data_IF_273109125218
#
_entry.id   IF_273109125218
#
_cell.length_a   1.000
_cell.length_b   1.000
_cell.length_c   1.000
_cell.angle_alpha   90.00
_cell.angle_beta   90.00
_cell.angle_gamma   90.00
#
_symmetry.space_group_name_H-M   'P 1'
#
loop_
_entity.id
_entity.type
_entity.pdbx_description
1 polymer ?
#
# COMPACT_ATOMS: atom_id res chain seq x y z
N UNK A 1 -21.78 4.10 -35.79
CA UNK A 1 -22.39 3.12 -34.99
C UNK A 1 -21.09 2.70 -34.09
N UNK A 2 -20.94 2.13 -32.73
CA UNK A 2 -20.46 2.45 -31.71
C UNK A 2 -19.37 3.11 -31.02
N UNK A 3 -18.93 4.70 -30.88
CA UNK A 3 -18.64 5.10 -29.72
C UNK A 3 -19.17 4.62 -28.34
N UNK A 4 -18.49 3.22 -27.63
CA UNK A 4 -18.62 2.80 -26.35
C UNK A 4 -18.06 1.65 -25.66
N UNK A 5 -16.76 1.31 -26.62
CA UNK A 5 -15.87 -0.10 -25.76
C UNK A 5 -15.35 1.54 -24.54
N UNK A 6 -16.12 1.65 -23.53
CA UNK A 6 -15.37 2.42 -22.33
C UNK A 6 -14.20 1.64 -22.07
N UNK A 7 -13.21 1.77 -22.16
CA UNK A 7 -11.45 1.56 -21.30
C UNK A 7 -12.57 0.85 -20.22
N UNK A 8 -12.53 -0.31 -19.66
CA UNK A 8 -12.38 -1.01 -18.80
C UNK A 8 -11.46 -0.68 -17.66
N UNK A 9 -11.66 0.74 -16.94
CA UNK A 9 -10.09 0.89 -15.85
C UNK A 9 -10.11 0.12 -15.17
N UNK A 10 -9.51 -1.30 -15.08
CA UNK A 10 -8.85 -2.38 -13.97
C UNK A 10 -8.31 -1.48 -12.55
N UNK A 11 -8.92 -1.04 -11.88
CA UNK A 11 -8.66 -0.38 -10.73
C UNK A 11 -7.56 -1.09 -9.88
N UNK A 12 -6.53 -0.77 -9.37
CA UNK A 12 -5.43 -1.60 -8.66
C UNK A 12 -6.18 -1.91 -7.36
N UNK A 13 -5.44 -3.10 -6.73
CA UNK A 13 -5.53 -3.62 -5.54
C UNK A 13 -5.23 -2.51 -4.30
N UNK A 14 -6.04 -1.87 -3.29
CA UNK A 14 -5.32 -1.12 -2.42
C UNK A 14 -5.12 -2.19 -1.09
N UNK A 15 -4.23 -2.03 -0.35
CA UNK A 15 -3.74 -2.85 0.63
C UNK A 15 -3.50 -1.34 1.68
N UNK A 16 -4.15 -1.18 2.36
CA UNK A 16 -4.19 -0.42 3.63
C UNK A 16 -4.03 -0.66 4.94
N UNK A 17 -2.94 -0.35 5.14
CA UNK A 17 -1.65 -0.30 6.71
C UNK A 17 -2.39 0.56 7.55
N UNK A 18 -2.27 0.18 9.00
CA UNK A 18 -2.38 1.52 10.13
C UNK A 18 -0.63 1.29 10.46
N UNK A 19 -0.57 0.20 11.14
CA UNK A 19 0.48 0.00 12.26
C UNK A 19 1.67 -1.37 11.27
N UNK A 20 2.89 -1.23 11.52
CA UNK A 20 3.73 -2.79 11.34
C UNK A 20 4.21 -2.44 12.99
N UNK A 21 4.12 -3.35 13.69
CA UNK A 21 5.08 -3.31 15.07
C UNK A 21 5.13 -4.52 15.30
N UNK A 22 5.89 -4.90 16.33
CA UNK A 22 6.28 -5.88 17.25
C UNK A 22 5.44 -6.04 18.48
N UNK A 23 4.96 -5.25 18.96
CA UNK A 23 4.22 -4.70 20.36
C UNK A 23 2.50 -4.79 19.62
N UNK A 24 1.96 -5.87 20.39
CA UNK A 24 0.75 -6.01 20.19
C UNK A 24 -0.06 -4.79 21.43
N UNK A 25 -1.10 -3.74 20.77
CA UNK A 25 -1.81 -3.09 21.15
C UNK A 25 -2.51 -3.91 22.42
N UNK A 26 -2.40 -2.88 23.65
CA UNK A 26 -3.49 -3.21 24.88
C UNK A 26 -5.31 -3.45 24.05
N UNK A 27 -5.33 -2.07 23.48
CA UNK A 27 -6.59 -1.78 23.05
C UNK A 27 -7.35 -3.14 21.59
N UNK A 28 -8.68 -3.44 21.71
CA UNK A 28 -8.80 -4.73 20.53
C UNK A 28 -8.70 -3.91 19.16
N UNK A 29 -9.08 -2.10 19.12
CA UNK A 29 -9.20 -1.79 17.52
C UNK A 29 -7.85 -1.79 17.14
N UNK A 30 -6.65 -1.22 18.10
CA UNK A 30 -5.14 -1.07 17.53
C UNK A 30 -4.48 -2.34 17.18
N UNK A 31 -5.15 -3.63 17.57
CA UNK A 31 -4.68 -5.18 17.41
C UNK A 31 -5.54 -5.55 16.50
N UNK A 32 -6.63 -5.53 15.86
CA UNK A 32 -7.00 -5.43 14.68
C UNK A 32 -6.43 -4.48 13.24
N UNK A 33 -5.71 -3.64 13.69
CA UNK A 33 -5.42 -2.61 12.92
C UNK A 33 -3.59 -2.81 12.82
N UNK A 34 -3.02 -3.82 13.46
CA UNK A 34 -1.82 -3.85 13.72
C UNK A 34 -1.21 -5.32 13.22
N UNK A 35 -0.15 -5.04 12.28
CA UNK A 35 0.77 -6.46 11.34
C UNK A 35 2.18 -6.24 12.17
N UNK A 36 2.74 -7.60 12.19
CA UNK A 36 3.99 -7.85 12.61
C UNK A 36 5.25 -7.71 11.53
N UNK A 37 5.79 -7.24 11.84
CA UNK A 37 7.32 -6.91 10.33
C UNK A 37 7.26 -8.32 9.41
N UNK A 38 7.47 -9.11 10.43
CA UNK A 38 7.16 -10.44 9.49
C UNK A 38 6.17 -10.90 8.70
N UNK A 39 4.90 -10.59 9.21
CA UNK A 39 3.70 -10.46 8.19
C UNK A 39 3.48 -9.66 7.11
N UNK A 40 4.01 -8.27 7.35
CA UNK A 40 4.33 -7.54 6.19
C UNK A 40 5.09 -7.99 5.14
N UNK A 41 6.52 -8.29 5.63
CA UNK A 41 7.33 -9.19 4.83
C UNK A 41 6.92 -10.32 3.85
N UNK A 42 5.77 -10.79 4.80
CA UNK A 42 5.69 -11.87 3.74
C UNK A 42 4.58 -11.41 2.60
N UNK A 43 3.65 -10.91 3.21
CA UNK A 43 2.85 -9.73 1.90
C UNK A 43 3.67 -9.17 0.96
N UNK A 44 4.63 -8.72 1.19
CA UNK A 44 5.44 -8.45 -0.05
C UNK A 44 6.24 -9.18 -0.63
N UNK A 45 6.76 -10.24 -0.05
CA UNK A 45 7.16 -11.02 -1.08
C UNK A 45 6.32 -12.26 -1.45
N UNK A 46 4.75 -12.42 -1.34
CA UNK A 46 3.47 -12.75 -1.68
C UNK A 46 3.23 -11.76 -3.17
N UNK A 47 3.59 -10.44 -3.08
CA UNK A 47 3.40 -9.57 -4.32
C UNK A 47 4.46 -9.88 -5.29
N UNK A 48 5.60 -10.29 -4.79
CA UNK A 48 6.60 -10.59 -5.96
C UNK A 48 6.89 -11.80 -6.42
N UNK A 49 6.08 -12.63 -5.70
CA UNK A 49 6.43 -14.23 -6.61
C UNK A 49 5.12 -14.25 -7.20
N UNK A 50 3.99 -13.52 -7.30
CA UNK A 50 2.75 -13.11 -7.92
C UNK A 50 3.03 -11.98 -9.24
N UNK A 51 3.93 -11.46 -9.14
CA UNK A 51 4.23 -10.84 -10.53
C UNK A 51 3.29 -9.14 -10.27
N UNK A 52 3.11 -9.02 -9.05
CA UNK A 52 2.27 -8.00 -8.59
C UNK A 52 3.29 -6.82 -8.09
N UNK A 53 2.91 -5.27 -8.98
CA UNK A 53 3.82 -4.17 -8.98
C UNK A 53 3.22 -3.26 -8.15
N UNK A 54 4.09 -2.92 -7.01
CA UNK A 54 3.49 -1.72 -6.25
C UNK A 54 3.64 -0.90 -6.98
N UNK A 55 2.48 0.51 -6.43
CA UNK A 55 2.94 1.98 -7.11
C UNK A 55 2.43 2.51 -6.22
N UNK A 56 2.72 4.11 -6.36
CA UNK A 56 2.36 5.43 -5.64
C UNK A 56 1.26 5.54 -6.42
N UNK A 57 0.41 6.45 -5.70
CA UNK A 57 -0.85 7.04 -5.34
C UNK A 57 -0.75 7.95 -6.81
N UNK A 58 0.60 8.50 -7.08
CA UNK A 58 0.52 9.95 -7.56
C UNK A 58 1.00 9.16 -9.40
N UNK A 59 1.76 7.73 -9.29
CA UNK A 59 1.63 6.86 -10.47
C UNK A 59 0.09 6.81 -10.68
N UNK A 60 -0.86 6.38 -10.18
CA UNK A 60 -2.30 5.85 -10.32
C UNK A 60 -2.75 7.03 -11.25
N UNK A 61 -2.54 8.35 -10.27
CA UNK A 61 -2.87 9.80 -10.92
C UNK A 61 -2.47 9.84 -12.40
N UNK A 62 -1.60 9.34 -12.59
CA UNK A 62 -1.19 9.64 -14.29
C UNK A 62 -1.69 8.78 -15.23
N UNK A 63 -1.45 7.82 -14.65
CA UNK A 63 -2.08 6.08 -15.42
C UNK A 63 -3.68 6.84 -15.72
N UNK A 64 -4.42 7.20 -14.85
CA UNK A 64 -5.62 7.42 -15.07
C UNK A 64 -6.09 8.64 -15.84
N UNK A 65 -5.41 9.42 -15.77
CA UNK A 65 -5.37 10.64 -16.77
C UNK A 65 -4.63 10.45 -18.13
N UNK A 66 -3.74 9.54 -18.13
CA UNK A 66 -3.51 9.39 -19.63
C UNK A 66 -4.48 7.98 -20.23
N UNK A 67 -5.51 7.35 -19.83
CA UNK A 67 -6.25 6.11 -20.04
C UNK A 67 -5.62 5.04 -19.80
N UNK A 68 -4.57 4.62 -18.58
CA UNK A 68 -3.77 3.25 -19.03
C UNK A 68 -4.54 3.03 -17.84
N UNK A 69 -4.72 1.39 -17.87
CA UNK A 69 -5.19 0.31 -17.00
C UNK A 69 -3.87 -0.57 -16.22
N UNK A 70 -3.86 -0.36 -14.94
CA UNK A 70 -2.88 -0.95 -13.96
C UNK A 70 -3.18 -2.28 -14.14
N UNK A 71 -3.11 -3.51 -14.87
CA UNK A 71 -3.23 -4.84 -14.49
C UNK A 71 -2.46 -5.73 -14.21
N UNK A 72 -1.75 -5.28 -13.29
CA UNK A 72 -0.77 -5.75 -12.06
C UNK A 72 -0.32 -5.05 -11.01
N UNK A 73 -0.82 -3.60 -10.65
CA UNK A 73 -0.12 -2.86 -9.66
C UNK A 73 -1.44 -2.64 -8.19
N UNK A 74 -0.80 -2.84 -7.50
CA UNK A 74 -0.71 -2.68 -5.82
C UNK A 74 -0.77 -1.57 -5.72
N UNK A 75 -1.24 -0.60 -4.59
CA UNK A 75 -1.26 0.46 -3.54
C UNK A 75 -1.11 0.08 -2.61
N UNK A 76 0.12 0.01 -2.28
CA UNK A 76 0.57 -0.04 -0.26
C UNK A 76 -0.22 1.58 0.01
N UNK A 77 -1.00 1.40 0.90
CA UNK A 77 -1.37 3.00 1.42
C UNK A 77 -0.91 2.77 3.23
N UNK A 78 0.26 3.57 3.94
CA UNK A 78 -0.18 3.39 5.23
C UNK A 78 -0.32 4.96 5.84
N UNK A 79 -1.80 5.05 6.60
CA UNK A 79 -2.88 5.84 7.06
C UNK A 79 -2.51 6.42 8.68
N UNK A 80 -2.64 7.33 9.19
CA UNK A 80 -2.14 8.26 10.41
C UNK A 80 -0.67 8.46 10.69
N UNK A 81 -0.10 7.87 9.99
CA UNK A 81 1.96 8.48 10.36
C UNK A 81 2.31 8.18 11.44
N UNK A 82 2.24 7.00 12.30
CA UNK A 82 2.83 6.45 13.09
C UNK A 82 4.29 6.33 13.13
N UNK A 83 4.92 6.16 14.14
CA UNK A 83 6.43 6.06 14.37
C UNK A 83 6.66 4.49 13.74
N UNK A 84 6.14 3.68 14.20
CA UNK A 84 6.41 2.00 13.53
C UNK A 84 6.52 2.03 12.36
N UNK A 85 5.45 2.74 11.66
CA UNK A 85 5.91 2.45 9.75
C UNK A 85 7.37 3.02 9.26
N UNK A 86 8.02 4.07 9.68
CA UNK A 86 9.14 4.65 9.46
C UNK A 86 10.03 3.27 10.18
N UNK A 87 10.28 2.99 11.22
CA UNK A 87 10.80 1.85 12.38
C UNK A 87 11.08 0.90 11.58
N UNK A 88 9.62 0.04 11.11
CA UNK A 88 9.37 -1.15 10.98
C UNK A 88 8.90 -1.64 9.49
N UNK A 89 8.15 -0.61 8.77
CA UNK A 89 7.68 -0.62 7.41
C UNK A 89 8.65 -0.25 6.17
N UNK A 90 9.08 0.70 6.70
CA UNK A 90 9.85 1.16 5.47
C UNK A 90 11.26 0.65 5.49
N UNK A 91 12.44 0.23 6.17
CA UNK A 91 13.40 -0.78 5.82
C UNK A 91 12.69 -1.95 5.15
N UNK A 92 11.68 -2.65 5.68
CA UNK A 92 10.92 -3.70 5.04
C UNK A 92 11.01 -2.80 3.26
N UNK A 93 10.26 -2.19 2.98
CA UNK A 93 10.32 -1.24 1.89
C UNK A 93 11.12 -1.46 0.78
N UNK A 94 12.20 -0.94 1.53
CA UNK A 94 13.02 -0.45 0.98
C UNK A 94 14.50 -1.95 0.79
N UNK A 95 13.91 -2.90 1.26
CA UNK A 95 15.05 -3.99 0.75
C UNK A 95 13.88 -4.82 0.19
N UNK A 96 13.11 -4.93 -0.06
CA UNK A 96 11.95 -5.25 -1.28
C UNK A 96 12.19 -4.33 -2.34
N UNK A 97 11.96 -2.93 -2.58
CA UNK A 97 11.98 -2.21 -3.92
C UNK A 97 11.23 -1.77 -4.07
N UNK A 98 9.79 -1.87 -3.25
CA UNK A 98 8.74 -1.44 -3.07
C UNK A 98 7.99 -0.39 -3.09
N UNK A 99 7.01 0.31 -3.38
CA UNK A 99 6.91 1.73 -3.45
C UNK A 99 5.85 1.69 -2.60
N UNK A 100 5.34 2.24 -1.79
CA UNK A 100 4.60 2.93 -0.41
C UNK A 100 3.92 4.66 -0.33
N UNK A 101 2.53 4.71 -0.03
CA UNK A 101 2.38 6.30 -0.02
C UNK A 101 1.54 6.27 1.48
N UNK A 102 2.48 7.52 2.20
CA UNK A 102 2.15 7.09 3.69
C UNK A 102 1.35 8.45 3.99
N UNK A 103 -0.18 8.47 4.62
CA UNK A 103 -1.12 9.63 4.96
C UNK A 103 -0.67 10.14 6.01
N UNK A 104 0.48 11.05 6.51
CA UNK A 104 0.54 11.77 7.42
C UNK A 104 -0.57 12.54 8.39
N UNK A 105 -0.84 12.85 9.15
CA UNK A 105 -1.67 13.29 9.80
C UNK A 105 -0.43 14.55 10.63
N UNK A 106 -0.79 15.82 10.11
CA UNK A 106 0.29 16.98 10.43
C UNK A 106 0.16 17.58 11.71
N UNK A 107 -0.91 17.50 12.33
CA UNK A 107 -0.64 18.16 13.29
C UNK A 107 -0.51 17.05 14.51
N UNK A 108 -0.51 15.88 14.35
CA UNK A 108 -0.01 15.01 15.62
C UNK A 108 1.89 14.79 15.69
N UNK A 109 1.96 15.44 14.38
CA UNK A 109 3.92 15.15 14.73
C UNK A 109 4.48 16.61 15.27
#
# INVERSE_FOLDING_TARGET
>A
MATLLGVLLALPIVLMYHRVDVAAPSDRISQALTITPTQFAAELQYLRDHHLRTMSVAELEADIRGGQSPANAVLLTFDDGYDDQYEYAFPILRRFGDVATFFVNVGSV
#
